data_IF_799403346603
#
_entry.id   IF_799403346603
#
_cell.length_a   1.000
_cell.length_b   1.000
_cell.length_c   1.000
_cell.angle_alpha   90.00
_cell.angle_beta   90.00
_cell.angle_gamma   90.00
#
_symmetry.space_group_name_H-M   'P 1'
#
loop_
_entity.id
_entity.type
_entity.pdbx_description
1 polymer ?
#
# COMPACT_ATOMS: atom_id res chain seq x y z
N UNK A 1 14.92 23.19 11.41
CA UNK A 1 13.43 22.65 11.61
C UNK A 1 12.21 22.91 10.61
N UNK A 2 11.86 22.54 9.94
CA UNK A 2 11.06 22.59 8.46
C UNK A 2 10.92 21.40 8.40
N UNK A 3 9.84 20.85 8.11
CA UNK A 3 8.52 20.62 7.64
C UNK A 3 7.02 19.11 7.46
N UNK A 4 7.05 19.26 9.03
CA UNK A 4 6.26 17.92 9.06
C UNK A 4 5.09 18.09 9.47
N UNK A 5 4.45 19.13 9.10
CA UNK A 5 3.05 19.71 9.00
C UNK A 5 2.41 20.01 7.90
N UNK A 6 2.97 19.60 6.49
CA UNK A 6 2.63 19.68 5.41
C UNK A 6 2.19 18.38 4.36
N UNK A 7 0.83 18.17 4.31
CA UNK A 7 0.04 17.32 3.94
C UNK A 7 0.86 17.29 2.33
N UNK A 8 0.58 16.02 1.72
CA UNK A 8 1.47 16.08 0.27
C UNK A 8 0.67 14.52 0.23
N UNK A 9 0.70 14.05 -1.06
CA UNK A 9 0.41 12.84 -1.96
C UNK A 9 1.13 12.56 -3.09
N UNK A 10 1.67 11.47 -3.22
CA UNK A 10 2.00 11.01 -4.62
C UNK A 10 1.80 9.90 -5.07
N UNK A 11 1.01 10.26 -6.07
CA UNK A 11 0.31 8.98 -6.54
C UNK A 11 0.18 8.66 -8.17
N UNK A 12 0.35 7.75 -8.76
CA UNK A 12 0.39 7.67 -10.29
C UNK A 12 1.60 8.88 -10.81
N UNK A 13 2.88 8.95 -10.41
CA UNK A 13 3.44 9.51 -10.78
C UNK A 13 3.40 11.26 -10.75
N UNK A 14 2.16 11.63 -10.31
CA UNK A 14 1.31 12.92 -9.72
C UNK A 14 2.06 12.90 -7.95
N UNK A 15 2.49 14.65 -8.00
CA UNK A 15 2.65 15.06 -6.95
C UNK A 15 1.59 16.20 -6.05
N UNK A 16 1.11 15.91 -4.92
CA UNK A 16 -0.05 16.64 -4.24
C UNK A 16 0.17 17.49 -3.06
N UNK A 17 0.11 18.52 -3.53
CA UNK A 17 -0.02 19.27 -2.59
C UNK A 17 -1.11 20.37 -2.43
N UNK A 18 -1.17 21.60 -1.21
CA UNK A 18 -1.99 22.48 -1.09
C UNK A 18 -3.13 21.76 -0.73
N UNK A 19 -3.40 21.09 0.57
CA UNK A 19 -4.65 20.03 0.60
C UNK A 19 -5.95 21.41 1.19
N UNK A 20 -6.89 21.07 0.33
CA UNK A 20 -7.77 21.72 0.71
C UNK A 20 -9.49 21.16 1.15
N UNK A 21 -9.16 19.97 1.21
CA UNK A 21 -10.66 19.29 1.84
C UNK A 21 -10.26 17.62 2.27
N UNK A 22 -10.49 16.86 2.75
CA UNK A 22 -10.66 16.19 3.94
C UNK A 22 -11.85 15.54 3.84
N UNK A 23 -12.38 14.54 3.73
CA UNK A 23 -14.01 13.75 3.76
C UNK A 23 -13.52 12.57 4.14
N UNK A 24 -14.22 11.79 4.67
CA UNK A 24 -14.80 10.52 4.84
C UNK A 24 -15.99 9.62 3.57
N UNK A 25 -16.53 10.72 3.45
CA UNK A 25 -17.82 10.37 2.21
C UNK A 25 -17.24 10.22 1.36
N UNK A 26 -17.62 9.14 0.42
CA UNK A 26 -17.14 8.85 -1.12
C UNK A 26 -18.04 9.55 -2.21
N UNK A 27 -18.80 10.06 -2.12
CA UNK A 27 -20.14 10.67 -3.07
C UNK A 27 -18.99 12.13 -3.67
N UNK A 28 -17.67 12.54 -2.21
CA UNK A 28 -17.17 13.84 -2.32
C UNK A 28 -16.45 13.15 -4.30
N UNK A 29 -16.19 12.34 -4.47
CA UNK A 29 -15.21 11.88 -5.85
C UNK A 29 -16.02 12.33 -6.68
N UNK A 30 -17.41 12.55 -6.88
CA UNK A 30 -17.62 12.80 -7.82
C UNK A 30 -17.65 14.35 -8.25
N UNK A 31 -17.07 15.34 -7.39
CA UNK A 31 -16.63 16.44 -7.60
C UNK A 31 -15.39 16.86 -8.70
N UNK A 32 -15.15 17.64 -9.00
CA UNK A 32 -13.84 17.99 -9.64
C UNK A 32 -12.54 18.09 -8.69
N UNK A 33 -11.52 17.77 -9.54
CA UNK A 33 -10.24 17.86 -8.60
C UNK A 33 -9.37 16.38 -8.28
N UNK A 34 -8.08 16.86 -7.70
CA UNK A 34 -7.48 15.30 -7.87
C UNK A 34 -7.86 14.90 -6.28
N UNK A 35 -7.95 13.77 -5.66
CA UNK A 35 -8.26 13.00 -4.54
C UNK A 35 -7.42 12.27 -4.47
N UNK A 36 -6.84 12.26 -3.27
CA UNK A 36 -5.67 10.69 -2.82
C UNK A 36 -7.14 10.20 -2.00
N UNK A 37 -7.39 8.81 -2.35
CA UNK A 37 -7.80 7.85 -1.30
C UNK A 37 -7.29 7.08 -0.47
N UNK A 38 -7.59 6.78 0.48
CA UNK A 38 -6.64 6.12 1.41
C UNK A 38 -8.18 5.37 2.23
N UNK A 39 -7.81 3.83 1.57
CA UNK A 39 -9.04 2.78 2.51
C UNK A 39 -8.92 2.09 3.30
N UNK A 40 -8.69 1.66 4.68
CA UNK A 40 -8.76 1.50 5.52
C UNK A 40 -9.19 0.15 5.38
N UNK A 41 -8.64 -1.01 6.10
CA UNK A 41 -9.16 -2.14 6.31
C UNK A 41 -10.70 -2.26 7.19
N UNK A 42 -10.46 -1.69 8.61
CA UNK A 42 -11.43 -1.11 9.20
C UNK A 42 -11.14 0.37 9.26
N UNK A 43 -12.41 1.11 9.10
CA UNK A 43 -12.72 2.34 9.92
C UNK A 43 -13.40 3.28 8.63
N UNK A 44 -13.34 4.27 8.57
CA UNK A 44 -14.03 5.62 7.67
C UNK A 44 -12.85 5.55 6.64
N UNK A 45 -13.30 5.89 5.66
CA UNK A 45 -12.43 5.87 4.09
C UNK A 45 -11.35 7.21 4.59
N UNK A 46 -10.93 7.86 4.06
CA UNK A 46 -9.99 9.06 3.88
C UNK A 46 -9.76 9.34 2.36
N UNK A 47 -10.96 10.45 1.96
CA UNK A 47 -10.38 11.45 0.68
C UNK A 47 -9.83 12.39 0.79
N UNK A 48 -8.97 13.02 0.70
CA UNK A 48 -8.14 13.99 0.40
C UNK A 48 -7.74 15.30 -1.07
N UNK A 49 -8.17 15.76 -0.56
CA UNK A 49 -8.71 17.06 -2.60
C UNK A 49 -7.28 18.13 -2.79
N UNK A 50 -6.30 18.09 -3.27
CA UNK A 50 -5.47 18.86 -3.46
C UNK A 50 -5.86 19.71 -4.54
N UNK A 51 -4.78 20.98 -4.37
CA UNK A 51 -5.24 21.83 -5.37
C UNK A 51 -3.96 22.14 -6.17
N UNK A 52 -3.16 21.51 -5.99
CA UNK A 52 -1.11 21.58 -6.48
C UNK A 52 -1.10 20.22 -7.22
N UNK A 53 -1.57 19.99 -8.51
CA UNK A 53 -1.13 18.61 -8.41
C UNK A 53 0.28 18.83 -9.59
N UNK A 54 1.10 18.21 -10.22
CA UNK A 54 2.29 18.28 -10.65
C UNK A 54 2.80 17.01 -11.05
N UNK A 55 3.39 16.82 -11.96
CA UNK A 55 4.50 15.81 -12.62
C UNK A 55 5.56 15.63 -10.99
N UNK A 56 5.64 14.33 -10.75
CA UNK A 56 6.80 13.89 -9.81
C UNK A 56 7.40 12.72 -10.64
N UNK A 57 8.08 12.27 -11.03
CA UNK A 57 9.50 11.33 -11.62
C UNK A 57 9.89 12.35 -12.52
N UNK A 58 11.23 11.66 -11.68
CA UNK A 58 11.98 10.99 -10.61
C UNK A 58 11.16 12.09 -9.22
N UNK A 59 10.48 11.54 -8.21
CA UNK A 59 10.30 11.93 -7.02
C UNK A 59 11.44 11.95 -5.83
N UNK A 60 12.14 12.98 -6.29
CA UNK A 60 13.73 13.43 -5.46
C UNK A 60 12.90 13.28 -3.62
N UNK A 61 13.38 11.89 -2.83
CA UNK A 61 13.00 12.39 -2.06
C UNK A 61 14.42 12.59 -0.58
N UNK A 62 14.60 12.56 0.26
CA UNK A 62 15.29 12.71 1.67
C UNK A 62 15.72 11.53 1.60
N UNK A 63 17.08 11.06 1.80
CA UNK A 63 17.28 9.94 2.52
C UNK A 63 16.61 9.43 3.17
N UNK A 64 15.83 8.00 2.97
CA UNK A 64 15.82 7.45 3.81
C UNK A 64 15.92 7.15 5.62
N UNK A 65 16.06 7.51 6.68
CA UNK A 65 15.95 7.27 7.72
C UNK A 65 15.51 5.99 7.97
N UNK A 66 15.06 5.07 8.64
CA UNK A 66 14.26 3.76 9.05
C UNK A 66 14.55 3.78 10.50
N UNK A 67 13.85 2.94 11.36
CA UNK A 67 14.18 2.19 12.06
C UNK A 67 15.28 0.83 12.10
N UNK A 68 15.69 0.61 13.27
CA UNK A 68 17.09 0.07 12.94
C UNK A 68 16.98 -1.77 13.17
N UNK A 69 17.28 -2.12 12.54
CA UNK A 69 17.05 -3.57 12.25
C UNK A 69 16.92 -4.28 13.72
N UNK A 70 17.26 -4.06 14.21
CA UNK A 70 17.42 -5.06 15.89
C UNK A 70 16.33 -4.26 16.58
N UNK A 71 15.10 -3.59 16.19
CA UNK A 71 14.28 -2.88 16.45
C UNK A 71 12.66 -3.21 16.12
N UNK A 72 13.44 -4.14 15.63
CA UNK A 72 11.59 -4.85 14.23
C UNK A 72 11.56 -5.99 15.39
N UNK A 73 9.85 -6.21 15.19
CA UNK A 73 8.39 -7.37 16.08
C UNK A 73 8.21 -7.88 14.95
N UNK A 74 7.69 -9.27 15.23
CA UNK A 74 7.20 -9.99 14.13
C UNK A 74 5.43 -10.36 15.07
N UNK A 75 4.53 -9.88 14.71
CA UNK A 75 3.45 -10.04 15.31
C UNK A 75 3.15 -12.11 14.73
N UNK A 76 3.93 -12.95 14.90
CA UNK A 76 3.87 -13.83 14.39
C UNK A 76 5.37 -14.53 14.43
N UNK A 77 6.39 -15.62 15.06
CA UNK A 77 7.47 -15.99 15.41
C UNK A 77 7.11 -17.24 13.70
N UNK A 78 7.95 -18.30 14.07
CA UNK A 78 8.22 -18.84 12.75
C UNK A 78 7.51 -20.22 13.46
N UNK A 79 6.97 -20.62 14.54
CA UNK A 79 6.68 -21.36 14.76
C UNK A 79 4.86 -21.58 14.59
N UNK A 80 4.31 -19.94 15.60
CA UNK A 80 3.37 -19.67 15.33
C UNK A 80 2.83 -19.39 13.80
N UNK A 81 3.88 -18.90 12.39
CA UNK A 81 3.02 -18.90 11.29
C UNK A 81 3.02 -20.07 10.94
N UNK A 82 3.88 -21.44 11.01
CA UNK A 82 3.85 -23.04 10.77
C UNK A 82 2.61 -23.36 11.00
N UNK A 83 2.14 -23.17 12.45
CA UNK A 83 0.85 -23.53 12.99
C UNK A 83 -0.17 -22.93 12.41
N UNK A 84 -0.28 -21.37 11.75
CA UNK A 84 -1.40 -20.99 10.95
C UNK A 84 -1.13 -21.85 9.62
N UNK A 85 -0.03 -21.76 9.01
CA UNK A 85 -0.31 -22.82 8.02
C UNK A 85 -1.34 -24.31 7.91
N UNK A 86 -0.59 -25.20 8.99
CA UNK A 86 -0.99 -25.86 9.31
C UNK A 86 -2.73 -26.09 9.45
N UNK A 87 -3.03 -25.09 10.39
CA UNK A 87 -4.32 -25.48 10.31
C UNK A 87 -5.24 -24.90 9.33
N UNK A 88 -4.99 -23.77 8.58
CA UNK A 88 -5.35 -23.61 6.86
C UNK A 88 -5.43 -24.90 6.01
N UNK A 89 -4.26 -25.74 6.20
CA UNK A 89 -4.64 -26.49 5.31
C UNK A 89 -5.53 -28.11 5.91
N UNK A 90 -5.71 -28.02 6.99
CA UNK A 90 -6.73 -28.64 7.45
C UNK A 90 -7.93 -28.11 7.43
N UNK A 91 -8.29 -27.28 7.17
CA UNK A 91 -9.32 -26.68 6.95
C UNK A 91 -10.05 -26.49 5.12
N UNK A 92 -8.70 -26.39 4.53
CA UNK A 92 -8.83 -26.59 3.24
C UNK A 92 -9.19 -28.23 2.84
N UNK A 93 -8.39 -29.29 3.48
CA UNK A 93 -8.90 -30.67 3.71
C UNK A 93 -10.18 -30.72 4.15
N UNK A 94 -10.34 -30.06 5.07
CA UNK A 94 -12.31 -30.32 5.67
C UNK A 94 -13.18 -29.98 4.60
N UNK A 95 -12.75 -28.94 3.20
CA UNK A 95 -13.71 -28.37 2.08
C UNK A 95 -14.17 -27.28 3.29
N UNK A 96 -13.80 -26.57 4.19
CA UNK A 96 -14.05 -25.49 5.12
C UNK A 96 -13.91 -24.08 3.76
N UNK A 97 -12.74 -24.01 3.20
CA UNK A 97 -12.11 -22.84 2.90
C UNK A 97 -11.87 -23.28 1.55
N UNK A 98 -11.38 -22.91 0.67
CA UNK A 98 -10.89 -23.04 -1.00
C UNK A 98 -8.89 -22.26 -0.76
N UNK A 99 -9.16 -21.06 -0.50
CA UNK A 99 -8.04 -20.32 0.05
C UNK A 99 -7.66 -19.40 1.05
N UNK A 100 -6.88 -19.17 2.07
CA UNK A 100 -6.60 -18.30 2.78
C UNK A 100 -5.51 -17.43 3.20
N UNK A 101 -5.11 -16.39 2.60
CA UNK A 101 -3.70 -15.65 2.44
C UNK A 101 -3.52 -15.30 3.89
N UNK A 102 -2.85 -16.17 4.89
CA UNK A 102 -2.04 -15.67 6.22
C UNK A 102 -0.88 -14.97 5.88
N UNK A 103 -1.67 -13.63 6.87
CA UNK A 103 0.52 -12.81 6.94
C UNK A 103 0.78 -12.30 8.46
N UNK A 104 1.85 -11.74 8.20
CA UNK A 104 2.21 -11.17 9.71
C UNK A 104 2.87 -9.93 9.39
N UNK A 105 2.87 -9.08 11.00
CA UNK A 105 2.73 -7.75 10.66
C UNK A 105 4.53 -7.60 10.98
N UNK A 106 5.11 -6.71 10.66
CA UNK A 106 6.37 -6.16 10.72
C UNK A 106 6.36 -5.16 11.48
N UNK A 107 6.68 -4.59 12.91
CA UNK A 107 6.32 -3.44 13.32
C UNK A 107 7.75 -3.00 14.56
N UNK A 108 8.29 -1.60 14.11
CA UNK A 108 8.85 -0.79 14.56
C UNK A 108 9.16 0.63 15.16
N UNK A 109 9.34 1.28 16.01
CA UNK A 109 9.23 2.90 16.79
C UNK A 109 10.13 2.99 15.19
N UNK A 110 9.31 4.10 14.87
CA UNK A 110 10.04 5.22 13.81
C UNK A 110 10.96 5.99 14.74
N UNK A 111 12.10 6.45 14.03
CA UNK A 111 12.98 7.45 14.96
C UNK A 111 12.54 9.02 14.68
N UNK A 112 13.04 9.59 15.74
CA UNK A 112 12.77 10.99 15.37
C UNK A 112 12.70 11.79 14.24
N UNK A 113 12.24 12.53 13.46
CA UNK A 113 12.22 13.24 11.82
C UNK A 113 12.28 12.08 11.00
N UNK A 114 11.86 10.61 11.11
CA UNK A 114 11.77 9.90 10.05
C UNK A 114 10.10 10.76 9.08
N UNK A 115 10.60 10.37 7.89
CA UNK A 115 9.51 11.43 7.37
C UNK A 115 9.18 10.14 6.29
N UNK A 116 8.00 10.06 6.04
CA UNK A 116 7.60 8.99 5.39
C UNK A 116 7.02 9.71 3.71
N UNK A 117 7.46 10.70 3.50
CA UNK A 117 8.11 11.12 1.45
C UNK A 117 9.32 10.49 1.51
N UNK A 118 10.15 10.30 2.64
CA UNK A 118 11.54 9.74 2.21
C UNK A 118 11.51 8.12 2.30
N UNK A 119 10.68 7.30 2.86
CA UNK A 119 10.75 6.08 2.75
C UNK A 119 10.16 5.80 1.45
N UNK A 120 8.78 7.00 1.16
CA UNK A 120 8.35 6.96 -0.14
C UNK A 120 9.57 6.93 -1.38
N UNK A 121 10.51 7.76 -1.15
CA UNK A 121 11.33 7.35 -2.32
C UNK A 121 12.20 6.63 -2.44
N UNK A 122 12.65 6.44 -1.38
CA UNK A 122 13.44 4.81 -1.18
C UNK A 122 12.51 3.76 -1.87
N UNK A 123 11.43 3.49 -1.34
CA UNK A 123 10.90 2.94 -1.81
C UNK A 123 10.87 2.43 -3.71
N UNK A 124 10.82 3.93 -4.06
CA UNK A 124 10.76 4.35 -5.74
C UNK A 124 12.20 3.41 -6.39
N UNK A 125 13.10 3.80 -5.82
CA UNK A 125 14.64 3.64 -5.76
C UNK A 125 14.71 2.12 -6.37
N UNK A 126 14.23 1.55 -4.47
CA UNK A 126 14.67 -0.16 -4.59
C UNK A 126 13.74 -0.74 -4.98
N UNK A 127 12.48 -0.24 -5.00
CA UNK A 127 11.52 -1.11 -5.54
C UNK A 127 10.46 -0.59 -6.39
N UNK A 128 10.36 0.05 -7.48
CA UNK A 128 9.88 0.47 -8.44
C UNK A 128 8.41 -0.32 -9.07
N UNK A 129 7.32 0.50 -8.80
CA UNK A 129 6.28 -0.27 -8.54
C UNK A 129 4.83 0.80 -9.21
N UNK A 130 4.22 -0.18 -10.20
CA UNK A 130 3.76 0.70 -10.85
C UNK A 130 2.60 1.49 -10.55
N UNK A 131 1.94 0.90 -9.18
CA UNK A 131 0.83 1.60 -8.26
C UNK A 131 1.57 1.66 -7.16
N UNK A 132 2.57 2.67 -7.13
CA UNK A 132 3.02 3.23 -5.76
C UNK A 132 2.56 4.54 -5.46
N UNK A 133 2.53 4.65 -4.00
CA UNK A 133 1.89 5.71 -2.92
C UNK A 133 2.43 6.31 -2.56
N UNK A 134 2.49 7.25 -2.23
CA UNK A 134 2.41 8.01 -1.19
C UNK A 134 1.73 9.35 -0.41
N UNK A 135 0.93 9.05 0.76
CA UNK A 135 -0.09 9.61 1.70
C UNK A 135 0.46 10.27 2.75
N UNK A 136 0.47 11.91 2.87
CA UNK A 136 0.62 12.19 4.33
C UNK A 136 0.05 12.98 4.80
N UNK A 137 -0.99 12.90 5.67
CA UNK A 137 -1.80 13.98 6.44
C UNK A 137 -1.83 13.66 7.45
N UNK A 138 -0.80 14.77 8.56
CA UNK A 138 -0.60 14.19 10.05
C UNK A 138 -1.93 14.63 10.63
N UNK A 139 -1.93 15.77 9.91
CA UNK A 139 -3.33 16.07 10.70
C UNK A 139 -5.05 15.62 11.38
N UNK A 140 -5.00 14.23 10.03
CA UNK A 140 -5.97 13.17 10.07
C UNK A 140 -5.34 11.72 10.73
N UNK A 141 -4.34 12.14 10.85
CA UNK A 141 -3.37 10.44 11.31
C UNK A 141 -2.91 9.45 10.52
N UNK A 142 -3.10 10.11 8.76
CA UNK A 142 -2.81 9.17 7.88
C UNK A 142 -1.41 9.47 7.58
N UNK A 143 -0.43 8.40 7.50
CA UNK A 143 0.88 8.17 6.48
C UNK A 143 0.62 7.03 5.98
N UNK A 144 0.92 6.69 4.76
CA UNK A 144 1.43 5.29 3.55
C UNK A 144 1.98 5.70 3.24
N UNK A 145 3.03 4.80 2.97
CA UNK A 145 4.15 4.36 1.74
C UNK A 145 4.08 2.98 1.10
N UNK A 146 3.48 2.98 -0.06
CA UNK A 146 3.26 1.82 -0.77
C UNK A 146 3.80 1.51 -2.28
N UNK A 147 4.88 0.34 -1.99
CA UNK A 147 4.69 -0.19 -3.61
C UNK A 147 4.37 -0.99 -4.42
N UNK A 148 3.18 -0.97 -3.87
CA UNK A 148 2.00 -2.27 -5.08
C UNK A 148 2.23 -1.99 -6.51
N UNK A 149 2.89 -3.91 -6.72
CA UNK A 149 2.45 -4.18 -8.28
C UNK A 149 1.18 -4.53 -8.83
N UNK A 150 0.49 -4.06 -7.46
CA UNK A 150 -0.88 -4.90 -8.09
C UNK A 150 -2.19 -3.61 -8.75
N UNK A 151 -2.85 -3.79 -9.12
CA UNK A 151 -4.49 -2.69 -9.48
C UNK A 151 -5.52 -2.98 -9.03
N UNK A 152 -5.75 -3.09 -7.45
CA UNK A 152 -7.25 -3.56 -7.52
C UNK A 152 -8.36 -3.30 -8.22
N UNK A 153 -8.23 -1.57 -8.54
CA UNK A 153 -9.75 -1.33 -9.28
C UNK A 153 -9.35 -0.14 -10.20
N UNK A 154 -9.28 0.23 -11.45
CA UNK A 154 -9.35 1.63 -12.13
C UNK A 154 -10.84 1.39 -12.77
N UNK A 155 -11.32 2.76 -12.59
CA UNK A 155 -12.43 3.29 -13.68
C UNK A 155 -12.05 4.29 -14.20
N UNK A 156 -12.86 4.34 -15.80
CA UNK A 156 -12.68 5.47 -16.41
C UNK A 156 -14.14 5.34 -17.04
N UNK A 157 -14.81 6.78 -16.72
CA UNK A 157 -16.26 6.51 -17.30
C UNK A 157 -16.83 5.08 -17.03
N UNK A 158 -17.45 4.99 -17.78
CA UNK A 158 -18.36 3.41 -18.01
C UNK A 158 -16.97 2.43 -17.82
N UNK A 159 -16.15 2.40 -18.21
CA UNK A 159 -15.03 1.50 -18.22
C UNK A 159 -14.31 0.85 -16.62
N UNK A 160 -14.80 -0.16 -16.04
CA UNK A 160 -13.89 -0.73 -15.08
C UNK A 160 -12.89 -1.76 -15.78
N UNK A 161 -11.63 -1.80 -14.95
CA UNK A 161 -10.70 -2.43 -15.02
C UNK A 161 -9.92 -3.44 -13.63
N UNK A 162 -9.66 -4.08 -13.80
CA UNK A 162 -8.97 -4.72 -12.82
C UNK A 162 -7.72 -5.69 -13.40
N UNK A 163 -6.43 -5.72 -12.59
CA UNK A 163 -5.31 -7.12 -13.17
C UNK A 163 -4.54 -7.34 -11.46
N UNK A 164 -5.33 -8.46 -11.17
CA UNK A 164 -5.03 -9.00 -9.73
C UNK A 164 -4.12 -10.28 -10.09
N UNK A 165 -3.01 -10.38 -9.31
CA UNK A 165 -2.01 -11.10 -9.30
C UNK A 165 -2.18 -12.00 -7.98
N UNK A 166 -1.91 -13.39 -8.55
CA UNK A 166 -2.23 -14.87 -8.30
C UNK A 166 -1.13 -16.07 -8.65
N UNK A 167 -0.19 -16.86 -7.68
CA UNK A 167 1.11 -16.85 -7.99
C UNK A 167 2.43 -16.19 -8.07
N UNK A 168 3.58 -16.50 -7.46
CA UNK A 168 4.87 -16.05 -7.29
C UNK A 168 6.02 -16.75 -7.68
N UNK A 169 6.83 -16.90 -8.49
CA UNK A 169 7.98 -17.06 -8.43
C UNK A 169 9.13 -16.35 -8.80
N UNK A 170 10.49 -17.06 -9.00
CA UNK A 170 11.71 -15.84 -9.39
C UNK A 170 11.39 -15.88 -11.31
N UNK A 171 10.73 -16.61 -11.86
CA UNK A 171 10.87 -16.42 -12.73
C UNK A 171 9.46 -17.02 -13.50
N UNK A 172 8.95 -16.71 -14.87
CA UNK A 172 7.35 -17.10 -14.88
C UNK A 172 8.02 -18.81 -15.92
N UNK A 173 8.93 -19.09 -16.21
CA UNK A 173 9.15 -21.01 -15.83
C UNK A 173 9.38 -21.97 -14.62
N UNK A 174 9.33 -21.40 -13.44
CA UNK A 174 9.51 -21.71 -12.12
C UNK A 174 7.80 -21.90 -11.53
N UNK A 175 6.52 -20.92 -12.67
CA UNK A 175 5.58 -21.30 -12.08
C UNK A 175 4.70 -22.67 -12.17
N UNK A 176 4.51 -23.49 -11.21
CA UNK A 176 3.80 -24.57 -11.61
C UNK A 176 2.32 -24.89 -11.93
N UNK A 177 1.50 -25.90 -12.08
CA UNK A 177 0.49 -26.12 -12.33
C UNK A 177 -0.36 -25.65 -11.17
N UNK A 178 -0.08 -26.03 -10.21
CA UNK A 178 -0.81 -25.30 -8.84
C UNK A 178 -0.93 -23.37 -8.93
N UNK A 179 0.21 -23.08 -9.37
CA UNK A 179 0.02 -21.47 -9.54
C UNK A 179 -1.07 -21.25 -10.73
N UNK A 180 -1.13 -21.89 -11.52
CA UNK A 180 -1.96 -21.82 -12.61
C UNK A 180 -3.66 -22.07 -12.17
N UNK A 181 -3.96 -23.14 -11.78
CA UNK A 181 -4.85 -23.30 -11.17
C UNK A 181 -5.21 -22.10 -9.80
N UNK A 182 -4.19 -21.94 -9.33
CA UNK A 182 -4.87 -20.77 -8.47
C UNK A 182 -5.63 -19.49 -9.31
N UNK A 183 -4.78 -18.98 -10.10
CA UNK A 183 -4.84 -17.97 -11.06
C UNK A 183 -5.66 -17.85 -11.68
N UNK A 184 -6.76 -18.77 -11.83
CA UNK A 184 -8.12 -19.19 -12.58
C UNK A 184 -9.14 -18.74 -11.06
N UNK A 185 -9.12 -19.37 -10.18
CA UNK A 185 -9.68 -19.09 -8.81
C UNK A 185 -9.63 -18.12 -8.29
#
# INVERSE_FOLDING_TARGET
MVGSERALAVVGGTLCTGLADVTDDLSALDSRGFWAVVLPFSGPAVCARFTDVRPAQPWPGAPWRGPRPDRWRSSLDRDGFQAGVRTIRDAIAAGDVYQVNLTRRLSAPLPRGAEIGALGAALAEGNPAPYSAVVDLPAHGVRVASASPERFVRRDGDLVASSPIKGTAATAAELSDKDRAENVM
#
